data_IF_559907714912
#
_entry.id   IF_559907714912
#
_cell.length_a   1.000
_cell.length_b   1.000
_cell.length_c   1.000
_cell.angle_alpha   90.00
_cell.angle_beta   90.00
_cell.angle_gamma   90.00
#
_symmetry.space_group_name_H-M   'P 1'
#
loop_
_entity.id
_entity.type
_entity.pdbx_description
1 polymer ?
#
# COMPACT_ATOMS: atom_id res chain seq x y z
N UNK A 1 -6.27 15.95 -11.22
CA UNK A 1 -5.49 15.22 -10.71
C UNK A 1 -7.34 14.43 -10.09
N UNK A 2 -6.83 13.09 -9.77
CA UNK A 2 -8.05 12.25 -9.26
C UNK A 2 -8.19 12.28 -7.92
N UNK A 3 -9.58 12.56 -7.75
CA UNK A 3 -9.78 13.00 -6.51
C UNK A 3 -10.61 12.12 -6.18
N UNK A 4 -11.14 10.55 -6.74
CA UNK A 4 -11.91 9.62 -6.12
C UNK A 4 -11.03 8.21 -6.51
N UNK A 5 -10.79 7.49 -5.05
CA UNK A 5 -10.52 6.16 -5.82
C UNK A 5 -12.05 5.26 -5.50
N UNK A 6 -11.57 4.38 -6.30
CA UNK A 6 -13.05 3.20 -6.59
C UNK A 6 -12.24 1.89 -6.07
N UNK A 7 -12.78 1.31 -4.65
CA UNK A 7 -11.96 0.66 -3.66
C UNK A 7 -12.89 -0.78 -3.40
N UNK A 8 -11.89 -2.10 -3.95
CA UNK A 8 -12.46 -3.27 -3.40
C UNK A 8 -12.56 -3.43 -2.17
N UNK A 9 -13.50 -3.70 -1.29
CA UNK A 9 -13.14 -3.70 0.17
C UNK A 9 -12.77 -5.00 0.52
N UNK A 10 -12.16 -5.05 1.72
CA UNK A 10 -11.65 -6.66 1.99
C UNK A 10 -12.53 -7.26 3.07
N UNK A 11 -14.04 -7.58 2.81
CA UNK A 11 -14.98 -8.25 3.02
C UNK A 11 -15.59 -9.65 2.09
N UNK A 12 -15.66 -10.88 2.64
CA UNK A 12 -16.10 -11.94 1.98
C UNK A 12 -17.50 -11.99 1.58
N UNK A 13 -18.23 -11.26 1.16
CA UNK A 13 -19.90 -10.74 1.25
C UNK A 13 -20.46 -10.60 -0.13
N UNK A 14 -20.74 -11.29 -0.78
CA UNK A 14 -21.27 -11.20 -2.15
C UNK A 14 -22.29 -10.46 -2.51
N UNK A 15 -23.27 -9.03 -1.42
CA UNK A 15 -23.91 -8.04 -1.42
C UNK A 15 -22.78 -7.31 -1.70
N UNK A 16 -21.60 -7.26 -1.06
CA UNK A 16 -20.67 -5.64 -0.88
C UNK A 16 -19.55 -6.63 -2.33
N UNK A 17 -19.36 -7.06 -3.43
CA UNK A 17 -18.36 -7.21 -3.61
C UNK A 17 -18.47 -6.62 -5.16
N UNK A 18 -18.63 -5.50 -4.78
CA UNK A 18 -18.31 -4.25 -5.52
C UNK A 18 -17.33 -3.12 -5.76
N UNK A 19 -17.13 -1.98 -6.53
CA UNK A 19 -16.01 -1.20 -5.87
C UNK A 19 -17.34 0.27 -5.35
N UNK A 20 -16.35 0.41 -4.48
CA UNK A 20 -17.01 1.56 -3.72
C UNK A 20 -15.97 2.73 -3.66
N UNK A 21 -16.85 3.71 -4.01
CA UNK A 21 -16.10 5.42 -4.30
C UNK A 21 -15.75 5.70 -2.71
N UNK A 22 -14.55 6.36 -2.72
CA UNK A 22 -13.88 7.07 -1.55
C UNK A 22 -13.21 8.39 -2.25
N UNK A 23 -12.92 9.25 -1.07
CA UNK A 23 -12.28 10.62 -1.71
C UNK A 23 -10.52 10.47 -1.32
N UNK A 24 -10.04 11.15 -2.17
CA UNK A 24 -8.09 10.70 -1.95
C UNK A 24 -7.87 12.31 -1.57
N UNK A 25 -7.43 11.64 -0.24
CA UNK A 25 -6.90 12.94 0.15
C UNK A 25 -6.12 13.60 -0.14
N UNK A 26 -5.57 15.20 0.06
CA UNK A 26 -4.88 15.75 -1.07
C UNK A 26 -3.24 15.08 -1.26
N UNK A 27 -2.84 14.80 0.00
CA UNK A 27 -1.58 14.24 0.17
C UNK A 27 -1.02 13.09 -0.44
N UNK A 28 -2.20 12.43 -1.08
CA UNK A 28 -2.20 11.51 -1.71
C UNK A 28 -2.95 11.27 -3.54
N UNK A 29 -3.19 12.45 -3.67
CA UNK A 29 -3.67 12.29 -5.48
C UNK A 29 -2.71 12.38 -5.99
N UNK A 30 -1.63 12.72 -5.69
CA UNK A 30 -0.44 12.40 -7.60
C UNK A 30 0.09 10.88 -6.69
N UNK A 31 -0.22 9.96 -5.43
CA UNK A 31 0.46 9.14 -5.28
C UNK A 31 -0.48 7.55 -5.29
N UNK A 32 -1.48 7.85 -5.08
CA UNK A 32 -2.62 6.61 -5.14
C UNK A 32 -2.91 6.44 -6.55
N UNK A 33 -2.58 4.81 -6.90
CA UNK A 33 -3.00 4.49 -8.40
C UNK A 33 -3.68 3.39 -7.80
N UNK A 34 -4.38 2.46 -9.08
CA UNK A 34 -5.09 1.22 -9.23
C UNK A 34 -3.33 0.01 -9.11
N UNK A 35 -4.31 -1.03 -7.87
CA UNK A 35 -3.74 -2.03 -7.39
C UNK A 35 -2.55 -1.63 -6.51
N UNK A 36 -3.14 -0.73 -5.52
CA UNK A 36 -2.39 -0.58 -4.39
C UNK A 36 -3.69 -0.52 -3.27
N UNK A 37 -3.03 -0.86 -2.35
CA UNK A 37 -3.78 -1.65 -0.59
C UNK A 37 -4.03 0.14 -0.21
N UNK A 38 -5.07 0.07 0.78
CA UNK A 38 -5.42 1.54 0.74
C UNK A 38 -6.23 0.95 2.22
N UNK A 39 -6.37 1.86 3.39
CA UNK A 39 -7.86 1.07 4.40
C UNK A 39 -8.44 2.66 3.97
N UNK A 40 -9.47 2.18 4.54
CA UNK A 40 -10.86 2.86 4.43
C UNK A 40 -11.63 2.59 5.38
N UNK A 41 -13.05 3.43 5.66
CA UNK A 41 -13.82 2.80 6.59
C UNK A 41 -14.99 2.39 5.95
N UNK A 42 -15.11 1.38 6.51
CA UNK A 42 -16.15 0.48 6.28
C UNK A 42 -17.69 0.29 7.53
N UNK A 43 -18.55 1.06 7.28
CA UNK A 43 -19.91 0.98 8.53
C UNK A 43 -19.01 1.27 9.35
N UNK A 44 -18.62 0.28 10.93
CA UNK A 44 -18.15 0.88 12.29
C UNK A 44 -16.86 0.52 12.32
N UNK A 45 -16.35 -0.29 10.47
CA UNK A 45 -15.06 -0.85 11.31
C UNK A 45 -14.21 -0.24 10.12
N UNK A 46 -12.62 -0.13 10.01
CA UNK A 46 -11.90 -0.03 8.83
C UNK A 46 -11.53 -1.63 8.45
N UNK A 47 -11.24 -1.26 6.87
CA UNK A 47 -11.37 -2.38 6.58
C UNK A 47 -9.87 -1.99 4.99
N UNK A 48 -9.48 -2.84 5.11
CA UNK A 48 -8.15 -2.61 4.11
C UNK A 48 -9.11 -3.19 2.69
N UNK A 49 -8.52 -2.91 1.50
CA UNK A 49 -9.26 -3.02 -0.11
C UNK A 49 -7.61 -2.27 -0.75
N UNK A 50 -8.33 -2.78 -2.11
CA UNK A 50 -7.63 -2.41 -3.23
C UNK A 50 -8.28 -1.21 -4.23
N UNK A 51 -7.63 -0.79 -4.37
CA UNK A 51 -7.75 0.69 -5.12
C UNK A 51 -7.93 -0.05 -6.76
N UNK A 52 -9.11 -0.15 -7.73
CA UNK A 52 -9.12 -0.69 -8.91
C UNK A 52 -8.89 0.25 -9.75
N UNK A 53 -9.99 1.45 -9.66
CA UNK A 53 -9.65 2.86 -10.24
C UNK A 53 -9.73 4.15 -9.69
N UNK A 54 -9.11 4.81 -10.17
CA UNK A 54 -9.10 6.52 -9.60
C UNK A 54 -9.51 6.90 -11.13
N UNK A 55 -10.83 7.78 -10.64
CA UNK A 55 -11.46 9.02 -11.33
C UNK A 55 -11.32 10.65 -10.43
N UNK A 56 -11.75 11.69 -11.64
CA UNK A 56 -11.68 13.03 -10.84
C UNK A 56 -12.83 12.69 -10.71
N UNK A 57 -14.39 12.75 -11.04
CA UNK A 57 -15.86 12.38 -10.39
C UNK A 57 -16.27 10.83 -10.03
N UNK A 58 -16.88 11.06 -8.89
CA UNK A 58 -17.89 9.98 -8.24
C UNK A 58 -19.04 10.12 -9.12
N UNK A 59 -19.54 8.73 -8.79
CA UNK A 59 -20.76 8.43 -9.74
C UNK A 59 -22.30 8.10 -8.60
N UNK A 60 -21.77 8.53 -7.54
CA UNK A 60 -22.67 9.49 -6.46
C UNK A 60 -23.13 10.26 -6.46
N UNK A 61 -24.57 10.68 -6.37
CA UNK A 61 -24.92 11.99 -6.65
C UNK A 61 -24.59 12.83 -5.61
N UNK A 62 -24.14 12.55 -4.19
CA UNK A 62 -23.79 13.22 -3.12
C UNK A 62 -22.58 13.04 -2.74
N UNK A 63 -21.50 13.79 -3.02
CA UNK A 63 -19.74 13.61 -2.89
C UNK A 63 -19.72 13.84 -1.11
N UNK A 64 -20.50 14.84 -0.36
CA UNK A 64 -20.47 15.20 0.81
C UNK A 64 -20.86 13.71 1.98
N UNK A 65 -21.34 12.71 1.40
CA UNK A 65 -21.37 11.54 1.94
C UNK A 65 -20.35 10.15 1.57
N UNK A 66 -19.67 11.03 0.63
CA UNK A 66 -18.33 10.00 0.89
C UNK A 66 -17.17 10.08 1.77
N UNK A 67 -16.84 8.91 2.31
CA UNK A 67 -15.52 8.99 3.29
C UNK A 67 -14.38 9.24 2.54
N UNK A 68 -13.34 9.38 2.91
CA UNK A 68 -11.97 9.47 2.67
C UNK A 68 -11.26 7.77 2.78
N UNK A 69 -10.59 7.95 2.17
CA UNK A 69 -9.28 7.14 2.09
C UNK A 69 -8.17 7.00 3.57
N UNK A 70 -8.33 6.50 4.47
CA UNK A 70 -7.49 6.63 5.95
C UNK A 70 -6.20 6.67 6.11
N UNK A 71 -5.69 5.32 4.92
CA UNK A 71 -4.42 5.15 5.06
C UNK A 71 -4.07 4.10 3.77
N UNK A 72 -2.91 5.04 3.22
CA UNK A 72 -2.27 3.88 2.00
C UNK A 72 -1.46 2.95 2.14
N UNK A 73 -1.59 1.73 2.20
CA UNK A 73 -0.67 0.58 2.80
C UNK A 73 0.53 0.47 2.30
N UNK A 74 0.35 0.85 0.62
CA UNK A 74 1.63 0.49 -0.19
C UNK A 74 2.36 2.05 -1.16
N UNK A 75 3.93 1.67 -1.42
CA UNK A 75 4.58 2.25 -2.11
C UNK A 75 3.93 2.45 -3.14
N UNK A 76 4.07 1.48 -4.05
CA UNK A 76 3.91 1.10 -5.17
C UNK A 76 2.61 -0.02 -5.31
N UNK A 77 1.68 -0.06 -6.32
CA UNK A 77 0.90 -0.69 -6.72
C UNK A 77 1.45 -2.53 -6.57
N UNK A 78 0.66 -3.25 -5.73
CA UNK A 78 1.04 -4.56 -5.52
C UNK A 78 0.16 -5.45 -6.65
N UNK A 79 -0.54 -4.86 -7.57
CA UNK A 79 -1.98 -5.85 -8.57
C UNK A 79 -0.86 -5.03 -9.60
N UNK A 80 -0.99 -5.39 -10.58
CA UNK A 80 -0.21 -4.93 -12.09
C UNK A 80 -1.94 -4.99 -12.71
N UNK A 81 -1.88 -3.98 -13.91
CA UNK A 81 -3.16 -3.70 -14.50
C UNK A 81 -3.56 -4.36 -15.01
N UNK A 82 -3.00 -5.47 -15.23
CA UNK A 82 -2.86 -6.90 -15.85
C UNK A 82 -3.35 -8.09 -14.75
N UNK A 83 -3.49 -7.94 -13.27
CA UNK A 83 -3.39 -8.42 -13.22
C UNK A 83 -4.89 -8.11 -12.11
N UNK A 84 -5.62 -6.89 -12.37
CA UNK A 84 -6.44 -6.30 -12.09
C UNK A 84 -7.53 -6.90 -13.41
N UNK A 85 -7.30 -6.44 -14.55
CA UNK A 85 -8.00 -7.26 -15.25
C UNK A 85 -8.29 -8.11 -15.25
N UNK A 86 -7.11 -9.13 -15.03
CA UNK A 86 -7.69 -11.05 -14.80
C UNK A 86 -8.37 -10.95 -13.72
N UNK A 87 -8.25 -10.07 -12.58
CA UNK A 87 -9.02 -10.94 -11.50
C UNK A 87 -10.48 -10.34 -11.68
N UNK A 88 -10.48 -8.83 -12.40
CA UNK A 88 -12.36 -8.86 -12.65
C UNK A 88 -12.55 -9.92 -13.66
N UNK A 89 -12.16 -10.14 -14.67
CA UNK A 89 -12.38 -11.73 -15.88
C UNK A 89 -12.57 -12.60 -14.80
N UNK A 90 -12.29 -13.20 -14.12
CA UNK A 90 -12.14 -14.11 -12.92
C UNK A 90 -13.32 -13.86 -12.58
N UNK A 91 -13.41 -12.44 -11.88
CA UNK A 91 -14.74 -13.09 -10.88
C UNK A 91 -15.94 -12.53 -11.48
N UNK A 92 -16.05 -12.70 -12.82
CA UNK A 92 -17.44 -12.78 -13.69
C UNK A 92 -17.71 -13.48 -14.03
N UNK A 93 -16.87 -14.87 -13.97
CA UNK A 93 -17.38 -15.84 -14.49
C UNK A 93 -17.00 -17.44 -12.97
N UNK A 94 -16.71 -16.70 -12.18
CA UNK A 94 -16.93 -17.29 -11.04
C UNK A 94 -17.50 -16.67 -9.78
N UNK A 95 -17.66 -17.69 -8.84
CA UNK A 95 -18.64 -17.76 -7.96
C UNK A 95 -17.56 -17.28 -6.50
N UNK A 96 -16.49 -16.44 -6.69
CA UNK A 96 -15.62 -15.99 -6.21
C UNK A 96 -15.59 -14.89 -6.07
N UNK A 97 -15.17 -14.13 -4.98
CA UNK A 97 -15.10 -12.65 -4.75
C UNK A 97 -13.60 -11.89 -5.43
N UNK A 98 -14.02 -11.11 -5.52
CA UNK A 98 -13.16 -10.13 -6.61
C UNK A 98 -11.64 -9.97 -5.11
N UNK A 99 -12.15 -9.79 -3.73
CA UNK A 99 -11.37 -9.43 -2.84
C UNK A 99 -10.42 -10.81 -2.71
N UNK A 100 -10.93 -11.85 -2.58
CA UNK A 100 -10.29 -13.59 -2.76
C UNK A 100 -9.25 -13.62 -3.65
N UNK A 101 -9.97 -13.35 -4.91
CA UNK A 101 -8.56 -13.29 -6.36
C UNK A 101 -7.93 -12.62 -6.34
N UNK A 102 -7.82 -11.36 -5.78
CA UNK A 102 -6.78 -10.21 -5.67
C UNK A 102 -5.63 -10.95 -4.13
N UNK A 103 -6.29 -11.63 -3.06
CA UNK A 103 -5.28 -11.48 -2.10
C UNK A 103 -4.93 -12.69 -2.44
N UNK A 104 -5.26 -13.42 -3.57
CA UNK A 104 -4.72 -14.84 -3.82
C UNK A 104 -3.09 -14.43 -5.25
N UNK A 105 -3.61 -13.59 -5.48
CA UNK A 105 -2.19 -13.00 -6.23
C UNK A 105 -1.56 -12.36 -5.70
N UNK A 106 -1.04 -12.15 -4.45
CA UNK A 106 -0.36 -11.43 -3.25
C UNK A 106 0.75 -12.99 -2.68
N UNK A 107 1.68 -13.03 -3.08
CA UNK A 107 2.58 -13.94 -1.76
C UNK A 107 2.45 -13.68 -0.25
N UNK A 108 2.07 -15.07 0.05
CA UNK A 108 1.50 -15.47 1.83
C UNK A 108 1.98 -14.34 2.64
N UNK A 109 3.65 -13.40 2.50
CA UNK A 109 3.89 -12.94 3.17
C UNK A 109 3.12 -11.50 2.92
N UNK A 110 2.65 -10.95 2.05
CA UNK A 110 1.85 -9.53 1.92
C UNK A 110 0.43 -9.67 2.34
N UNK A 111 -0.53 -10.53 2.45
CA UNK A 111 -1.31 -11.19 3.08
C UNK A 111 -1.80 -10.57 4.48
N UNK A 112 -0.71 -10.20 5.27
CA UNK A 112 -1.22 -9.78 6.97
C UNK A 112 -0.34 -8.55 7.01
N UNK A 113 -0.83 -7.79 8.16
CA UNK A 113 -0.05 -6.03 8.18
C UNK A 113 1.37 -6.80 8.87
N UNK A 114 2.06 -5.78 7.93
CA UNK A 114 3.58 -6.34 8.65
C UNK A 114 4.01 -4.78 8.42
N UNK A 115 5.31 -4.33 9.00
CA UNK A 115 6.28 -3.41 9.30
C UNK A 115 6.81 -3.17 8.36
N UNK A 116 6.42 -2.06 7.31
CA UNK A 116 7.19 -1.41 6.35
C UNK A 116 8.18 -0.58 6.77
N UNK A 117 9.46 -0.90 6.37
CA UNK A 117 10.31 0.96 5.76
C UNK A 117 11.00 1.00 4.68
N UNK A 118 10.96 1.95 4.51
CA UNK A 118 12.23 2.67 3.16
C UNK A 118 12.99 2.97 3.64
N UNK A 119 14.42 2.26 3.00
CA UNK A 119 15.86 2.31 3.02
C UNK A 119 16.21 3.53 2.14
N UNK A 120 17.40 3.94 2.58
CA UNK A 120 18.12 5.35 1.97
C UNK A 120 19.21 3.94 0.85
N UNK A 121 19.09 4.36 -0.27
CA UNK A 121 19.84 3.56 -1.14
C UNK A 121 21.09 4.11 -1.75
N UNK A 122 20.52 5.47 -3.03
CA UNK A 122 21.79 6.64 -3.26
C UNK A 122 21.34 8.22 -2.38
N UNK A 123 22.81 7.86 -1.41
CA UNK A 123 22.99 8.86 -1.00
C UNK A 123 23.60 10.65 -1.78
N UNK A 124 23.43 10.36 -2.73
CA UNK A 124 23.85 11.98 -3.63
C UNK A 124 22.20 12.36 -4.23
N UNK A 125 21.19 11.97 -4.32
CA UNK A 125 19.94 12.15 -4.13
C UNK A 125 19.65 13.31 -2.78
N UNK A 126 19.90 14.16 -2.47
CA UNK A 126 19.83 15.26 -1.83
C UNK A 126 18.23 15.29 -1.63
N UNK A 127 17.35 15.55 -2.35
CA UNK A 127 16.31 15.46 -1.50
C UNK A 127 15.47 14.23 -1.04
N UNK A 128 16.17 13.50 -1.57
CA UNK A 128 15.98 11.63 -1.08
C UNK A 128 16.64 11.43 0.48
N UNK A 129 17.75 12.11 0.39
CA UNK A 129 18.81 12.01 1.74
C UNK A 129 18.01 12.87 3.34
N UNK A 130 17.21 14.29 2.32
CA UNK A 130 16.62 14.97 3.35
C UNK A 130 15.73 14.64 4.13
N UNK A 131 14.76 13.30 3.54
CA UNK A 131 13.86 12.81 3.87
C UNK A 131 13.90 12.22 5.16
N UNK A 132 15.15 11.53 5.47
CA UNK A 132 15.54 10.67 6.42
C UNK A 132 16.37 10.95 7.35
N UNK A 133 16.49 12.57 7.75
CA UNK A 133 17.28 13.57 8.68
C UNK A 133 18.41 12.72 9.58
N UNK A 134 19.36 12.50 8.76
CA UNK A 134 20.56 11.49 8.91
C UNK A 134 20.18 10.41 9.47
N UNK A 135 19.22 9.56 9.35
CA UNK A 135 18.50 8.06 9.34
C UNK A 135 18.85 7.42 8.08
N UNK A 136 19.18 6.08 8.30
CA UNK A 136 19.24 5.71 6.66
C UNK A 136 18.05 4.21 6.73
N UNK A 137 16.72 4.24 7.86
CA UNK A 137 15.66 3.64 7.83
C UNK A 137 14.39 4.58 8.26
N UNK A 138 13.87 4.59 7.17
CA UNK A 138 12.33 5.41 8.13
C UNK A 138 11.30 4.09 8.25
N UNK A 139 10.13 4.08 9.20
CA UNK A 139 8.90 3.20 8.74
C UNK A 139 8.34 3.93 8.10
N UNK A 140 6.96 3.40 7.19
CA UNK A 140 6.50 3.82 6.48
C UNK A 140 5.10 5.13 6.86
N UNK A 141 4.94 5.08 8.37
CA UNK A 141 3.97 5.89 9.04
C UNK A 141 4.60 7.53 9.00
N UNK A 142 6.42 7.22 9.93
CA UNK A 142 6.70 8.38 9.36
C UNK A 142 7.33 9.09 7.53
N UNK A 143 7.44 8.09 7.27
CA UNK A 143 7.19 8.46 5.79
C UNK A 143 5.65 9.32 4.88
N UNK A 144 5.01 8.50 5.48
CA UNK A 144 3.40 9.30 5.06
C UNK A 144 3.10 10.54 5.82
N UNK A 145 3.59 10.95 6.95
CA UNK A 145 3.62 12.07 7.69
C UNK A 145 4.38 12.96 6.89
N UNK A 146 5.02 12.94 6.22
CA UNK A 146 6.40 13.79 5.67
C UNK A 146 5.89 14.29 4.42
N UNK A 147 6.37 15.81 4.34
CA UNK A 147 6.18 16.44 3.09
C UNK A 147 6.60 15.42 2.13
N UNK A 148 7.58 14.65 1.63
CA UNK A 148 8.28 14.21 0.65
C UNK A 148 7.47 13.23 0.16
N UNK A 149 6.09 12.45 1.19
CA UNK A 149 5.60 11.70 0.64
C UNK A 149 5.22 11.21 -1.17
N UNK A 150 4.83 12.09 -1.55
CA UNK A 150 4.89 11.98 -3.04
C UNK A 150 5.94 11.68 -3.73
N UNK A 151 7.02 12.11 -3.51
CA UNK A 151 8.38 11.77 -4.29
C UNK A 151 8.80 10.44 -3.76
N UNK A 152 8.45 9.75 -2.22
CA UNK A 152 8.80 8.42 -2.30
C UNK A 152 8.61 7.38 -3.29
N UNK A 153 7.40 7.49 -4.22
CA UNK A 153 7.03 6.32 -5.50
C UNK A 153 8.17 6.38 -6.40
N UNK A 154 8.76 7.61 -6.78
CA UNK A 154 9.62 8.34 -7.53
C UNK A 154 10.90 7.98 -7.73
N UNK A 155 11.42 8.23 -6.18
CA UNK A 155 12.79 7.72 -5.52
C UNK A 155 12.87 6.41 -5.35
N UNK A 156 11.77 5.41 -5.00
CA UNK A 156 12.06 3.81 -5.01
C UNK A 156 11.83 3.63 -6.74
N UNK A 157 10.87 3.98 -7.52
CA UNK A 157 11.55 3.94 -9.06
C UNK A 157 12.84 3.94 -9.88
N UNK A 158 12.97 5.12 -9.40
CA UNK A 158 14.90 5.38 -9.96
C UNK A 158 15.72 4.83 -8.97
N UNK A 159 15.49 3.63 -7.76
CA UNK A 159 16.73 3.39 -7.02
C UNK A 159 17.22 4.18 -6.06
N UNK A 160 16.51 5.02 -6.07
CA UNK A 160 17.45 5.82 -4.66
C UNK A 160 16.82 5.35 -3.58
N UNK A 161 15.34 5.07 -3.24
CA UNK A 161 15.18 4.28 -2.02
C UNK A 161 14.42 2.83 -2.26
N UNK A 162 14.73 2.38 -1.21
CA UNK A 162 14.11 0.50 -1.28
C UNK A 162 12.89 0.40 -0.39
N UNK A 163 11.93 -0.39 -0.70
CA UNK A 163 11.06 -0.86 0.53
C UNK A 163 11.62 -1.95 1.10
N UNK A 164 11.38 -2.29 2.45
CA UNK A 164 11.49 -3.29 3.11
C UNK A 164 10.78 -4.04 3.84
N UNK A 165 10.27 -5.19 3.76
CA UNK A 165 9.18 -5.57 5.59
C UNK A 165 9.78 -6.35 6.07
N UNK A 166 9.53 -6.33 6.90
CA UNK A 166 10.31 -6.77 8.78
C UNK A 166 8.88 -7.81 8.70
N UNK A 167 9.27 -9.14 8.99
CA UNK A 167 7.74 -10.16 9.53
C UNK A 167 8.30 -10.05 10.41
N UNK A 168 7.61 -10.25 12.37
CA UNK A 168 7.46 -10.39 13.40
C UNK A 168 7.50 -11.55 13.28
N UNK A 169 8.55 -12.61 13.36
CA UNK A 169 8.78 -13.61 14.07
C UNK A 169 8.19 -14.51 15.28
N UNK A 170 7.51 -14.68 15.87
CA UNK A 170 7.24 -15.10 17.17
C UNK A 170 8.08 -16.65 17.51
N UNK A 171 9.38 -16.25 17.39
CA UNK A 171 10.50 -17.30 17.54
C UNK A 171 10.99 -16.37 19.04
N UNK A 172 11.16 -17.26 20.11
CA UNK A 172 11.78 -16.99 21.25
C UNK A 172 13.42 -15.93 20.91
N UNK A 173 13.30 -15.33 22.32
CA UNK A 173 14.00 -13.64 22.27
C UNK A 173 15.15 -14.68 22.82
N UNK A 174 16.36 -14.82 21.90
CA UNK A 174 17.71 -14.55 22.56
C UNK A 174 18.21 -13.12 21.89
N UNK A 175 18.50 -12.83 23.39
CA UNK A 175 19.42 -11.33 23.88
C UNK A 175 20.49 -11.13 22.94
N UNK A 176 20.68 -10.43 22.05
CA UNK A 176 21.87 -9.74 21.72
C UNK A 176 21.72 -8.10 21.21
N UNK A 177 22.67 -7.33 21.93
CA UNK A 177 22.55 -6.13 21.86
C UNK A 177 23.68 -5.52 20.67
N UNK A 178 22.94 -4.13 20.15
CA UNK A 178 23.77 -3.35 19.05
C UNK A 178 23.28 -3.36 17.38
N UNK A 179 23.08 -2.14 16.91
CA UNK A 179 22.29 -1.89 15.87
C UNK A 179 22.95 -2.58 14.09
N UNK A 180 24.34 -2.81 14.87
CA UNK A 180 25.16 -3.00 13.00
C UNK A 180 25.00 -4.64 12.53
N UNK A 181 24.56 -5.64 13.24
CA UNK A 181 24.14 -6.87 12.60
C UNK A 181 22.43 -7.37 12.05
N UNK A 182 21.90 -6.19 11.65
CA UNK A 182 20.48 -6.37 10.82
C UNK A 182 20.79 -7.00 10.03
N UNK A 183 21.53 -6.87 8.99
CA UNK A 183 21.63 -7.42 7.55
C UNK A 183 22.03 -8.94 7.19
N UNK A 184 22.49 -9.72 7.99
CA UNK A 184 23.48 -11.14 8.06
C UNK A 184 22.86 -12.17 8.66
N UNK A 185 21.78 -12.36 8.86
CA UNK A 185 21.29 -13.29 9.42
C UNK A 185 19.51 -13.51 9.58
N UNK A 186 18.82 -13.26 8.48
CA UNK A 186 17.58 -13.91 8.37
C UNK A 186 16.78 -12.72 6.94
N UNK A 187 15.87 -13.60 6.14
CA UNK A 187 15.35 -13.31 4.88
C UNK A 187 14.96 -11.90 4.81
N UNK A 188 15.62 -11.44 4.47
CA UNK A 188 15.31 -10.06 3.53
C UNK A 188 15.07 -9.94 2.61
N UNK A 189 13.36 -10.22 1.82
CA UNK A 189 13.30 -10.23 0.61
C UNK A 189 13.07 -8.34 -0.10
N UNK A 190 13.82 -8.51 -0.57
CA UNK A 190 13.98 -7.43 -1.76
C UNK A 190 13.28 -7.75 -3.00
N UNK A 191 11.84 -7.10 -2.97
CA UNK A 191 11.30 -7.12 -4.20
C UNK A 191 11.36 -5.60 -5.38
N UNK A 192 11.85 -6.60 -6.02
CA UNK A 192 12.63 -4.95 -7.44
C UNK A 192 11.06 -4.65 -7.68
#
# INVERSE_FOLDING_TARGET
>A
MPSIAKVIVDTPAMTVDRPFDYLIPQQWQTVIQPGMRVAVPFGPRQLLGFVVAVADVSDVTDITKLKSVTELFDVRPVLTPEMLALGEWMAQDSLNFRISIFQTMLPNLMRGSYEKYVVLKNWENTAAVALFEGAETLDWQTVQASPHVHNVQKWVSEGDLATVYRVSSKETKKNETSPQKLFNNRRVISCG
#
